data_IF_609315106351
#
_entry.id   IF_609315106351
#
_cell.length_a   1.000
_cell.length_b   1.000
_cell.length_c   1.000
_cell.angle_alpha   90.00
_cell.angle_beta   90.00
_cell.angle_gamma   90.00
#
_symmetry.space_group_name_H-M   'P 1'
#
loop_
_entity.id
_entity.type
_entity.pdbx_description
1 polymer ?
#
# COMPACT_ATOMS: atom_id res chain seq x y z
N UNK A 1 13.66 22.74 -23.26
CA UNK A 1 13.15 23.55 -22.12
C UNK A 1 11.80 22.18 -21.89
N UNK A 2 11.92 21.57 -21.40
CA UNK A 2 10.31 20.76 -20.87
C UNK A 2 10.05 21.18 -19.77
N UNK A 3 8.53 21.82 -19.55
CA UNK A 3 8.52 22.15 -18.03
C UNK A 3 8.44 20.84 -17.14
N UNK A 4 9.35 20.94 -15.93
CA UNK A 4 9.04 20.66 -15.05
C UNK A 4 7.67 19.83 -14.57
N UNK A 5 7.62 18.51 -14.93
CA UNK A 5 5.93 18.20 -14.63
C UNK A 5 6.37 18.10 -13.26
N UNK A 6 5.38 19.22 -12.50
CA UNK A 6 5.66 19.66 -11.01
C UNK A 6 4.21 18.86 -10.40
N UNK A 7 4.07 18.90 -9.45
CA UNK A 7 2.83 18.28 -8.65
C UNK A 7 1.48 18.86 -9.06
N UNK A 8 1.71 20.00 -9.66
CA UNK A 8 0.00 20.15 -10.04
C UNK A 8 -0.33 19.96 -11.26
N UNK A 9 0.84 19.44 -12.11
CA UNK A 9 0.60 19.28 -13.52
C UNK A 9 0.16 17.83 -13.64
N UNK A 10 0.65 16.76 -12.26
CA UNK A 10 0.22 15.96 -12.02
C UNK A 10 -1.43 15.77 -11.52
N UNK A 11 -1.28 16.69 -10.55
CA UNK A 11 -3.12 16.64 -10.25
C UNK A 11 -3.77 16.78 -11.48
N UNK A 12 -3.39 17.46 -11.99
CA UNK A 12 -4.61 17.95 -13.45
C UNK A 12 -4.80 16.83 -14.13
N UNK A 13 -3.38 15.97 -14.41
CA UNK A 13 -3.77 14.47 -15.28
C UNK A 13 -4.55 13.88 -14.67
N UNK A 14 -4.19 13.65 -13.00
CA UNK A 14 -5.25 12.86 -12.86
C UNK A 14 -6.55 13.02 -12.59
N UNK A 15 -7.13 14.65 -12.46
CA UNK A 15 -8.36 14.90 -12.16
C UNK A 15 -9.13 14.62 -13.81
N UNK A 16 -8.45 14.55 -15.19
CA UNK A 16 -9.03 14.40 -16.17
C UNK A 16 -9.02 12.51 -16.12
N UNK A 17 -8.19 12.42 -15.92
CA UNK A 17 -8.52 10.36 -15.22
C UNK A 17 -9.48 9.93 -14.79
N UNK A 18 -9.72 10.53 -13.78
CA UNK A 18 -10.92 10.53 -12.67
C UNK A 18 -12.21 11.01 -12.94
N UNK A 19 -12.06 12.03 -13.93
CA UNK A 19 -13.35 12.32 -15.26
C UNK A 19 -13.79 10.89 -16.34
N UNK A 20 -12.79 10.56 -16.74
CA UNK A 20 -13.20 9.62 -17.86
C UNK A 20 -13.24 8.38 -17.11
N UNK A 21 -12.43 7.87 -15.75
CA UNK A 21 -12.65 6.74 -15.27
C UNK A 21 -13.78 6.56 -14.24
N UNK A 22 -13.93 7.99 -13.81
CA UNK A 22 -14.65 7.31 -12.23
C UNK A 22 -14.24 7.72 -11.65
N UNK A 23 -14.52 8.60 -9.99
CA UNK A 23 -13.56 8.61 -8.72
C UNK A 23 -13.85 7.73 -8.31
N UNK A 24 -14.89 6.08 -8.21
CA UNK A 24 -14.85 5.07 -7.76
C UNK A 24 -13.60 3.98 -8.33
N UNK A 25 -13.87 4.24 -9.99
CA UNK A 25 -13.14 3.54 -10.59
C UNK A 25 -11.69 3.06 -10.33
N UNK A 26 -10.83 4.08 -10.48
CA UNK A 26 -9.51 4.43 -9.49
C UNK A 26 -9.23 3.65 -7.94
N UNK A 27 -9.71 3.51 -6.73
CA UNK A 27 -9.69 3.50 -5.94
C UNK A 27 -9.81 1.90 -5.89
N UNK A 28 -11.06 1.51 -6.70
CA UNK A 28 -11.42 -0.26 -6.76
C UNK A 28 -10.09 -0.80 -7.69
N UNK A 29 -9.31 -0.55 -8.70
CA UNK A 29 -8.57 -1.16 -9.31
C UNK A 29 -7.37 -1.15 -8.61
N UNK A 30 -6.59 0.30 -7.79
CA UNK A 30 -6.28 0.49 -6.96
C UNK A 30 -5.72 -0.14 -5.69
N UNK A 31 -6.76 -0.47 -4.96
CA UNK A 31 -7.20 -1.96 -4.25
C UNK A 31 -7.12 -2.80 -4.86
N UNK A 32 -7.33 -3.49 -5.89
CA UNK A 32 -7.33 -5.07 -6.36
C UNK A 32 -5.45 -5.02 -6.74
N UNK A 33 -5.08 -4.22 -7.65
CA UNK A 33 -2.98 -4.46 -7.48
C UNK A 33 -2.55 -4.33 -6.42
N UNK A 34 -3.21 -3.28 -5.04
CA UNK A 34 -2.33 -3.03 -4.19
C UNK A 34 -2.36 -4.29 -3.56
N UNK A 35 -3.03 -5.32 -3.45
CA UNK A 35 -3.29 -6.48 -2.89
C UNK A 35 -2.29 -7.89 -3.81
N UNK A 36 -2.51 -7.52 -5.16
CA UNK A 36 -1.95 -8.10 -6.09
C UNK A 36 -0.24 -8.35 -5.21
N UNK A 37 0.05 -6.70 -5.11
CA UNK A 37 1.29 -6.44 -5.29
C UNK A 37 2.21 -6.60 -3.80
N UNK A 38 0.98 -6.59 -2.92
CA UNK A 38 1.37 -6.98 -1.45
C UNK A 38 1.52 -8.40 -1.05
N UNK A 39 0.73 -9.73 -2.01
CA UNK A 39 0.26 -11.06 -1.83
C UNK A 39 1.92 -11.19 -2.23
N UNK A 40 2.30 -10.51 -4.03
CA UNK A 40 3.73 -10.58 -4.68
C UNK A 40 4.78 -9.99 -4.03
N UNK A 41 5.18 -9.25 -2.97
CA UNK A 41 6.21 -8.75 -2.05
C UNK A 41 6.13 -9.70 -0.89
N UNK A 42 5.01 -10.28 -0.43
CA UNK A 42 5.14 -11.56 0.33
C UNK A 42 5.67 -13.09 0.15
N UNK A 43 4.99 -13.28 -1.05
CA UNK A 43 6.20 -14.42 -1.85
C UNK A 43 7.35 -14.45 -1.99
N UNK A 44 7.89 -13.76 -2.75
CA UNK A 44 9.42 -13.37 -2.77
C UNK A 44 9.77 -12.82 -1.74
N UNK A 45 9.64 -12.14 -0.76
CA UNK A 45 10.31 -12.42 0.68
C UNK A 45 10.69 -13.41 1.20
N UNK A 46 9.46 -14.51 1.05
CA UNK A 46 9.51 -16.01 1.97
C UNK A 46 10.22 -16.61 0.81
N UNK A 47 10.53 -16.27 -0.78
CA UNK A 47 11.68 -16.66 -1.16
C UNK A 47 13.04 -16.62 -1.27
N UNK A 48 12.92 -15.12 -1.12
CA UNK A 48 14.66 -14.25 -0.27
C UNK A 48 15.37 -14.51 1.11
N UNK A 49 14.41 -14.70 2.18
CA UNK A 49 14.85 -14.95 3.23
C UNK A 49 13.38 -15.49 4.36
N UNK A 50 14.02 -16.63 5.11
CA UNK A 50 13.05 -17.10 5.94
C UNK A 50 13.09 -16.13 7.04
N UNK A 51 11.97 -16.49 8.21
CA UNK A 51 11.19 -15.49 8.65
C UNK A 51 11.28 -14.33 9.04
N UNK A 52 10.73 -13.04 8.78
CA UNK A 52 10.13 -12.00 9.66
C UNK A 52 9.11 -12.23 10.19
N UNK A 53 9.40 -13.13 11.26
CA UNK A 53 8.54 -13.02 12.65
C UNK A 53 7.85 -11.97 13.09
N UNK A 54 6.95 -11.40 12.55
CA UNK A 54 5.87 -10.03 13.38
C UNK A 54 5.32 -10.50 14.43
N UNK A 55 5.59 -11.43 15.05
CA UNK A 55 5.19 -11.44 16.84
C UNK A 55 5.56 -10.09 17.25
N UNK A 56 4.21 -8.81 17.82
CA UNK A 56 4.12 -8.37 18.61
C UNK A 56 4.41 -8.69 19.78
N UNK A 57 5.92 -8.61 20.31
CA UNK A 57 5.82 -8.71 22.09
C UNK A 57 5.14 -7.83 22.77
N UNK A 58 4.24 -8.10 23.75
CA UNK A 58 3.90 -7.47 25.04
C UNK A 58 2.68 -6.81 25.57
N UNK A 59 2.03 -8.32 25.54
CA UNK A 59 1.03 -7.85 26.53
C UNK A 59 1.70 -8.46 27.80
N UNK A 60 2.29 -7.46 28.60
CA UNK A 60 2.64 -7.41 30.05
C UNK A 60 1.48 -7.18 30.82
N UNK A 61 0.65 -8.35 31.48
CA UNK A 61 -0.28 -8.23 32.50
C UNK A 61 0.17 -9.33 33.44
N UNK A 62 1.07 -8.95 34.32
CA UNK A 62 1.74 -9.01 35.64
C UNK A 62 1.05 -9.54 36.58
N UNK A 63 1.11 -11.00 37.36
CA UNK A 63 0.70 -11.74 38.78
C UNK A 63 -0.04 -10.36 39.49
N UNK A 64 -0.92 -11.04 39.83
CA UNK A 64 -1.43 -10.12 41.18
C UNK A 64 -2.10 -11.73 41.90
N UNK A 65 -0.89 -12.28 42.77
CA UNK A 65 -1.24 -12.94 43.37
C UNK A 65 -2.80 -12.62 44.70
N UNK A 66 -3.82 -13.49 44.90
CA UNK A 66 -4.73 -12.93 46.33
C UNK A 66 -5.41 -14.54 46.41
#
# INVERSE_FOLDING_TARGET
MVPSLGWQELVLILLIVVIIFGAGKLPEIGGALGRGIREFRQATREENNAPAETEPIAQETVKKDA
#
